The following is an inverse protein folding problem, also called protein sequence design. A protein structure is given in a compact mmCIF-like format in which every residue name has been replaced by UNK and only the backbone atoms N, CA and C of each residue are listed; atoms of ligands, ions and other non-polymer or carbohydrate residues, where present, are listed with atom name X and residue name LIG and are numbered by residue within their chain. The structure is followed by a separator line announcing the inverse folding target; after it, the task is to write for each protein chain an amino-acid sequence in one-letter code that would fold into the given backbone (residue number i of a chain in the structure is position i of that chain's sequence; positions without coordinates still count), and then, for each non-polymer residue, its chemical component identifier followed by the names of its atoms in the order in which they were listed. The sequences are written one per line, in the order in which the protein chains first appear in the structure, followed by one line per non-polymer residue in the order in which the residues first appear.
data_IF_059561537445
#
_entry.id   IF_059561537445
#
_cell.length_a   1.000
_cell.length_b   1.000
_cell.length_c   1.000
_cell.angle_alpha   90.00
_cell.angle_beta   90.00
_cell.angle_gamma   90.00
#
_symmetry.space_group_name_H-M   'P 1'
#
loop_
_entity.id
_entity.type
_entity.pdbx_description
1 polymer ?
#
# COMPACT_ATOMS: atom_id res chain seq x y z
N UNK A 1 10.60 0.51 8.32
CA UNK A 1 9.41 -0.24 8.95
C UNK A 1 8.31 -0.44 8.09
N UNK A 2 7.12 -1.49 8.64
CA UNK A 2 6.23 -2.27 7.79
C UNK A 2 5.54 -1.37 6.77
N UNK A 3 5.22 -0.20 6.93
CA UNK A 3 4.52 0.84 5.93
C UNK A 3 5.55 1.24 5.12
N UNK A 4 6.68 1.17 5.31
CA UNK A 4 7.47 1.39 4.22
C UNK A 4 7.91 0.56 3.22
N UNK A 5 8.06 -0.67 3.95
CA UNK A 5 7.98 -1.42 2.83
C UNK A 5 6.47 -1.68 2.07
N UNK A 6 5.57 -1.53 2.71
CA UNK A 6 3.93 -1.68 1.93
C UNK A 6 3.99 -0.61 0.97
N UNK A 7 4.62 0.51 1.15
CA UNK A 7 4.97 1.80 -0.29
C UNK A 7 5.89 1.64 -1.18
N UNK A 8 7.38 0.37 -0.91
CA UNK A 8 7.53 0.12 -1.68
C UNK A 8 7.12 -0.87 -2.74
N UNK A 9 6.21 -1.77 -2.37
CA UNK A 9 5.37 -2.88 -2.65
C UNK A 9 4.20 -2.11 -3.94
N UNK A 10 3.92 -1.50 -3.17
CA UNK A 10 2.37 -0.63 -3.81
C UNK A 10 3.61 0.62 -4.74
N UNK A 11 4.46 1.42 -4.78
CA UNK A 11 5.12 1.59 -5.77
C UNK A 11 5.44 0.59 -6.76
N UNK A 12 6.00 -1.00 -7.02
CA UNK A 12 6.54 -1.20 -7.77
C UNK A 12 5.21 -1.99 -8.43
N UNK A 13 4.12 -1.98 -8.18
CA UNK A 13 2.97 -2.42 -8.95
C UNK A 13 2.31 -3.26 -8.18
N UNK A 14 2.83 -3.74 -7.18
CA UNK A 14 2.12 -4.84 -6.35
C UNK A 14 0.78 -4.28 -5.63
N UNK A 15 0.05 -5.49 -5.83
CA UNK A 15 -1.37 -5.41 -5.07
C UNK A 15 -1.96 -4.94 -3.71
N UNK A 16 -2.98 -4.36 -3.48
CA UNK A 16 -2.83 -4.49 -1.99
C UNK A 16 -3.03 -5.54 -1.33
N UNK A 17 -3.34 -6.67 -1.37
CA UNK A 17 -3.54 -7.61 -1.10
C UNK A 17 -2.14 -8.80 -0.86
N UNK A 18 -1.46 -8.32 -1.69
CA UNK A 18 0.13 -9.38 -1.91
C UNK A 18 0.75 -7.93 -1.13
N UNK A 19 0.91 -7.01 -0.89
CA UNK A 19 1.80 -5.68 0.06
C UNK A 19 0.74 -6.33 1.47
N UNK A 20 -0.33 -6.39 1.73
CA UNK A 20 -0.83 -7.05 3.37
C UNK A 20 -0.19 -8.62 3.70
N UNK A 21 -0.32 -9.32 2.85
CA UNK A 21 0.68 -10.91 3.12
C UNK A 21 1.86 -10.49 3.23
N UNK A 22 2.66 -9.60 2.44
CA UNK A 22 3.98 -9.45 2.86
C UNK A 22 4.42 -8.76 3.40
N UNK A 23 3.80 -7.69 4.23
CA UNK A 23 4.02 -7.14 5.49
C UNK A 23 3.45 -7.20 6.85
N UNK A 24 3.00 -8.51 6.70
CA UNK A 24 2.43 -9.20 8.03
C UNK A 24 1.27 -8.40 8.55
N UNK A 25 0.79 -7.34 8.09
CA UNK A 25 -0.47 -6.31 8.51
C UNK A 25 -1.63 -7.10 8.67
N UNK A 26 -1.92 -8.79 8.48
CA UNK A 26 -2.86 -9.29 8.94
C UNK A 26 -4.03 -9.12 7.47
N UNK A 27 -4.24 -8.07 7.00
CA UNK A 27 -5.19 -7.95 5.98
C UNK A 27 -5.37 -6.61 5.33
N UNK A 28 -5.92 -6.63 4.44
CA UNK A 28 -5.95 -5.10 3.31
C UNK A 28 -6.35 -3.97 4.06
N UNK A 29 -7.44 -4.54 4.88
CA UNK A 29 -8.41 -3.61 5.82
C UNK A 29 -7.62 -2.87 6.60
N UNK A 30 -6.47 -4.07 7.34
CA UNK A 30 -5.65 -3.34 8.38
C UNK A 30 -4.67 -2.60 7.72
N UNK A 31 -4.31 -3.03 5.81
CA UNK A 31 -3.32 -2.03 5.37
C UNK A 31 -4.00 -0.88 5.19
N UNK A 32 -5.40 -0.82 5.02
CA UNK A 32 -6.00 0.27 4.61
C UNK A 32 -6.26 1.37 5.63
N UNK A 33 -6.30 1.01 6.76
CA UNK A 33 -6.34 1.90 8.09
C UNK A 33 -5.35 2.76 8.40
N UNK A 34 -4.14 1.81 8.48
CA UNK A 34 -2.82 1.88 8.30
C UNK A 34 -1.72 2.94 7.83
N UNK A 35 -2.51 3.02 6.36
CA UNK A 35 -2.49 3.73 5.52
C UNK A 35 -3.33 5.39 5.94
N UNK A 36 -4.53 5.25 5.96
CA UNK A 36 -5.29 6.21 5.89
C UNK A 36 -4.65 7.35 7.65
N UNK A 37 -4.60 6.28 8.49
CA UNK A 37 -3.90 6.80 9.49
C UNK A 37 -2.71 7.41 9.60
N UNK A 38 -1.77 7.07 9.02
CA UNK A 38 -0.02 7.56 8.64
C UNK A 38 -0.38 8.76 7.31
N UNK A 39 -1.06 8.37 6.36
CA UNK A 39 -0.94 9.61 5.39
C UNK A 39 -2.17 9.88 4.47
N UNK A 40 -3.52 9.73 5.47
CA UNK A 40 -4.48 10.23 4.72
C UNK A 40 -4.79 9.42 3.56
N UNK A 41 -4.65 8.27 2.85
CA UNK A 41 -4.50 8.16 1.39
C UNK A 41 -4.94 6.56 1.74
N UNK A 42 -5.80 5.77 0.84
CA UNK A 42 -5.73 4.42 0.48
C UNK A 42 -4.90 3.58 -0.14
N UNK A 43 -4.26 2.24 0.27
CA UNK A 43 -3.28 2.13 -0.93
C UNK A 43 -3.47 1.87 -1.60
N UNK A 44 -4.65 1.50 -2.60
CA UNK A 44 -5.14 1.09 -3.49
C UNK A 44 -5.08 3.21 -4.46
N UNK A 45 -5.55 4.08 -3.83
CA UNK A 45 -4.97 5.37 -4.53
C UNK A 45 -3.69 5.71 -4.48
N UNK A 46 -2.83 4.93 -3.61
CA UNK A 46 -1.27 5.32 -3.63
C UNK A 46 -0.92 4.62 -4.44
N UNK A 47 -1.00 3.37 -5.04
CA UNK A 47 -0.95 2.40 -6.24
C UNK A 47 -1.29 3.30 -7.44
N UNK A 48 -2.39 3.92 -7.16
CA UNK A 48 -3.23 4.73 -8.62
C UNK A 48 -2.27 5.40 -8.78
N UNK A 49 -1.31 6.67 -8.04
CA UNK A 49 -1.09 7.62 -8.48
C UNK A 49 0.78 7.11 -8.99
N UNK A 50 1.34 6.08 -8.52
CA UNK A 50 2.38 5.87 -8.82
C UNK A 50 2.33 4.94 -10.17
N UNK A 51 1.30 4.20 -10.51
CA UNK A 51 0.89 3.56 -11.68
C UNK A 51 0.64 5.01 -12.68
N UNK A 52 0.02 5.71 -12.76
CA UNK A 52 -0.29 6.79 -13.48
C UNK A 52 0.79 7.54 -14.04
N UNK A 53 1.61 7.82 -13.14
CA UNK A 53 3.23 8.81 -12.95
C UNK A 53 4.35 7.48 -14.17
N UNK A 54 4.02 6.17 -14.25
CA UNK A 54 4.60 5.84 -15.17
C UNK A 54 4.19 5.63 -16.92
N UNK A 55 3.86 6.16 -17.26
CA UNK A 55 3.06 6.63 -18.69
C UNK A 55 4.05 7.66 -19.19
#
# INVERSE_FOLDING_TARGET
MRLEAAQTFLANGETVTVTARRTGVGSDESLRRLFLRRLGVTPSAYRSRFHTTAR
#
